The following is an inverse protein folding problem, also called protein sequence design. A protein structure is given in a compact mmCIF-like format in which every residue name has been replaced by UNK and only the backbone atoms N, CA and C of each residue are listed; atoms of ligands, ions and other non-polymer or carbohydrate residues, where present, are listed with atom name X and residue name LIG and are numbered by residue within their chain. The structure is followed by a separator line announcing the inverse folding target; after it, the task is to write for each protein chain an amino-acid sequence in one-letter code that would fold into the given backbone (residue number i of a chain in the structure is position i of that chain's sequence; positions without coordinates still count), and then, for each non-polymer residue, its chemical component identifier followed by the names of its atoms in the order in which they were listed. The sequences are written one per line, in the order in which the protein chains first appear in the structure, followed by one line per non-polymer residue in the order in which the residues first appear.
data_IF_273939423933
#
_entry.id   IF_273939423933
#
_cell.length_a   1.000
_cell.length_b   1.000
_cell.length_c   1.000
_cell.angle_alpha   90.00
_cell.angle_beta   90.00
_cell.angle_gamma   90.00
#
_symmetry.space_group_name_H-M   'P 1'
#
loop_
_entity.id
_entity.type
_entity.pdbx_description
1 polymer ?
#
# COMPACT_ATOMS: atom_id res chain seq x y z
N UNK A 1 13.39 27.35 4.53
CA UNK A 1 14.34 26.70 5.56
C UNK A 1 14.60 25.11 4.84
N UNK A 2 15.50 24.61 4.70
CA UNK A 2 15.34 23.15 4.65
C UNK A 2 16.02 22.86 6.06
N UNK A 3 15.07 21.48 6.35
CA UNK A 3 14.67 20.82 7.61
C UNK A 3 16.00 20.03 7.32
N UNK A 4 16.81 19.93 8.73
CA UNK A 4 18.46 19.26 8.13
C UNK A 4 17.87 17.75 9.20
N UNK A 5 16.65 17.83 9.25
CA UNK A 5 15.77 16.13 10.27
C UNK A 5 15.79 15.01 9.05
N UNK A 6 15.70 13.75 9.67
CA UNK A 6 15.54 12.57 8.27
C UNK A 6 14.35 12.67 8.67
N UNK A 7 13.57 11.97 7.40
CA UNK A 7 12.16 11.43 7.23
C UNK A 7 12.06 9.68 7.53
N UNK A 8 11.53 9.48 8.74
CA UNK A 8 11.77 7.94 8.74
C UNK A 8 10.59 7.56 8.67
N UNK A 9 10.44 6.46 7.68
CA UNK A 9 8.97 5.79 7.16
C UNK A 9 9.48 4.43 7.66
N UNK A 10 9.25 4.04 9.14
CA UNK A 10 8.77 2.48 9.57
C UNK A 10 8.31 1.68 8.70
N UNK A 11 8.85 0.65 8.64
CA UNK A 11 8.05 -0.83 7.33
C UNK A 11 8.11 -2.14 8.08
N UNK A 12 7.23 -2.80 7.73
CA UNK A 12 7.27 -3.93 7.97
C UNK A 12 8.65 -5.25 6.92
N UNK A 13 9.04 -5.71 7.78
CA UNK A 13 9.83 -6.83 7.51
C UNK A 13 9.05 -7.87 6.55
N UNK A 14 8.37 -7.64 5.17
CA UNK A 14 7.39 -8.64 4.49
C UNK A 14 8.10 -8.64 3.51
N UNK A 15 8.30 -10.36 3.61
CA UNK A 15 8.81 -11.27 2.45
C UNK A 15 7.59 -11.41 1.42
N UNK A 16 6.69 -11.33 1.56
CA UNK A 16 5.13 -11.45 0.96
C UNK A 16 5.01 -9.97 -0.14
N UNK A 17 4.72 -9.63 -1.24
CA UNK A 17 4.02 -8.42 -1.66
C UNK A 17 2.90 -7.91 -0.75
N UNK A 18 3.23 -6.63 -0.32
CA UNK A 18 2.07 -5.67 -0.22
C UNK A 18 2.24 -4.12 -0.36
N UNK A 19 1.25 -4.06 -0.67
CA UNK A 19 0.86 -2.54 -1.25
C UNK A 19 1.25 -1.58 -0.52
N UNK A 20 1.15 -1.79 0.82
CA UNK A 20 1.55 -0.78 2.22
C UNK A 20 2.73 -0.51 1.62
N UNK A 21 3.85 -1.80 1.74
CA UNK A 21 4.97 -1.31 2.00
C UNK A 21 5.70 -0.87 0.46
N UNK A 22 5.07 -0.94 -0.43
CA UNK A 22 5.02 -0.41 -2.17
C UNK A 22 4.95 0.94 -1.57
N UNK A 23 3.88 1.80 -1.25
CA UNK A 23 3.96 3.18 -1.34
C UNK A 23 4.76 3.75 -0.37
N UNK A 24 5.03 2.87 0.63
CA UNK A 24 6.18 3.51 1.73
C UNK A 24 7.14 3.86 0.70
N UNK A 25 8.01 2.28 0.36
CA UNK A 25 9.31 2.79 -0.26
C UNK A 25 9.09 3.98 -1.73
N UNK A 26 7.69 3.79 -2.34
CA UNK A 26 7.48 5.18 -3.09
C UNK A 26 7.72 6.58 -2.67
N UNK A 27 6.60 6.76 -1.43
CA UNK A 27 7.35 7.93 -0.91
C UNK A 27 8.81 8.53 -0.44
N UNK A 28 9.54 7.28 0.13
CA UNK A 28 10.85 7.47 -0.14
C UNK A 28 11.50 7.62 -0.91
N UNK A 29 11.43 7.41 -2.32
CA UNK A 29 12.08 7.53 -4.02
C UNK A 29 11.81 8.94 -3.53
N UNK A 30 10.25 9.60 -4.15
CA UNK A 30 9.92 10.52 -4.55
C UNK A 30 10.66 11.59 -3.22
N UNK A 31 10.66 11.81 -2.12
CA UNK A 31 11.01 12.51 -1.19
C UNK A 31 12.65 12.76 -1.30
N UNK A 32 13.23 11.75 -1.83
CA UNK A 32 15.06 11.46 -2.10
C UNK A 32 15.36 11.81 -3.23
N UNK A 33 14.12 11.74 -4.10
CA UNK A 33 14.90 12.31 -5.72
C UNK A 33 14.69 14.32 -5.72
N UNK A 34 13.81 14.56 -4.44
CA UNK A 34 13.03 15.98 -4.49
C UNK A 34 14.50 16.59 -3.32
N UNK A 35 15.53 15.77 -2.97
CA UNK A 35 16.16 16.09 -1.86
C UNK A 35 16.03 16.03 -0.72
N UNK A 36 15.30 15.52 -0.10
CA UNK A 36 14.88 15.27 1.12
C UNK A 36 15.70 14.01 2.36
N UNK A 37 15.60 14.06 2.84
CA UNK A 37 16.55 12.58 3.65
C UNK A 37 15.86 11.79 4.24
N UNK A 38 15.21 11.33 3.11
CA UNK A 38 14.41 10.32 3.60
C UNK A 38 14.82 8.83 3.39
N UNK A 39 14.33 7.92 5.02
CA UNK A 39 14.69 6.72 4.42
C UNK A 39 13.47 5.43 4.81
N UNK A 40 13.34 4.32 4.11
CA UNK A 40 12.78 3.40 5.33
C UNK A 40 13.26 2.81 6.24
N UNK A 41 12.92 2.63 7.15
CA UNK A 41 13.13 1.51 8.23
C UNK A 41 12.71 0.44 8.50
N UNK A 42 13.47 -0.80 8.36
CA UNK A 42 13.29 -1.95 8.75
C UNK A 42 13.17 -2.46 10.12
N UNK A 43 13.42 -3.46 10.59
CA UNK A 43 13.14 -3.70 11.65
C UNK A 43 14.73 -4.77 11.62
N UNK A 44 14.80 -5.52 11.10
CA UNK A 44 15.74 -6.19 10.92
C UNK A 44 17.17 -5.87 9.82
N UNK A 45 18.41 -5.84 10.89
CA UNK A 45 19.87 -5.22 9.80
C UNK A 45 19.56 -6.12 8.67
N UNK A 46 19.95 -5.69 7.47
CA UNK A 46 20.25 -6.37 6.17
C UNK A 46 18.91 -6.35 5.41
N UNK A 47 17.12 -6.17 6.05
CA UNK A 47 16.19 -6.43 5.50
C UNK A 47 16.66 -6.14 3.87
N UNK A 48 15.72 -6.80 2.84
CA UNK A 48 15.00 -6.72 1.73
C UNK A 48 14.12 -6.95 1.57
N UNK A 49 13.19 -6.11 1.11
CA UNK A 49 11.98 -6.66 0.23
C UNK A 49 12.04 -7.79 -1.17
N UNK A 50 12.33 -8.48 -1.35
CA UNK A 50 12.61 -9.25 -2.39
C UNK A 50 11.92 -9.01 -3.69
N UNK A 51 10.73 -8.58 -3.52
CA UNK A 51 9.77 -8.89 -4.43
C UNK A 51 9.79 -7.15 -5.35
N UNK A 52 10.08 -5.83 -4.02
CA UNK A 52 9.97 -4.75 -5.01
C UNK A 52 11.28 -4.26 -5.48
N UNK A 53 11.07 -3.98 -6.59
CA UNK A 53 12.64 -3.19 -7.29
C UNK A 53 12.41 -1.84 -7.08
N UNK A 54 13.09 -1.76 -6.29
CA UNK A 54 12.91 -0.21 -5.65
C UNK A 54 14.21 0.00 -5.13
N UNK A 55 14.97 0.85 -5.49
CA UNK A 55 16.41 1.08 -4.71
C UNK A 55 16.55 2.47 -3.95
N UNK A 56 16.24 2.78 -2.81
CA UNK A 56 16.02 3.75 -1.55
C UNK A 56 16.97 3.67 -0.47
N UNK A 57 17.46 4.76 0.26
CA UNK A 57 18.03 4.38 1.68
C UNK A 57 17.24 3.70 2.23
N UNK A 58 17.97 2.96 3.25
CA UNK A 58 17.35 1.94 3.87
C UNK A 58 17.92 2.14 5.02
N UNK A 59 17.62 2.14 6.40
CA UNK A 59 18.08 2.47 8.00
C UNK A 59 17.21 1.19 8.52
N UNK A 60 17.54 0.77 9.52
CA UNK A 60 17.71 -0.80 9.95
C UNK A 60 17.61 -0.47 12.34
N UNK A 61 16.09 -0.14 12.56
CA UNK A 61 16.00 -0.39 14.20
C UNK A 61 16.69 -1.12 14.86
N UNK A 62 16.93 -2.59 14.34
CA UNK A 62 17.90 -3.15 15.08
C UNK A 62 19.23 -3.11 15.06
N UNK A 63 19.87 -2.75 16.35
CA UNK A 63 21.21 -1.70 16.28
C UNK A 63 21.17 -0.62 17.16
N UNK A 64 19.93 -0.43 17.57
CA UNK A 64 19.68 1.08 18.36
C UNK A 64 19.90 2.29 17.30
N UNK A 65 18.85 1.81 16.10
CA UNK A 65 18.88 3.42 15.75
C UNK A 65 19.00 4.41 16.09
N UNK A 66 19.79 5.55 15.87
CA UNK A 66 19.69 6.78 17.30
C UNK A 66 18.96 7.76 16.30
N UNK A 67 18.21 7.98 16.61
CA UNK A 67 16.93 9.37 16.60
C UNK A 67 17.12 10.26 16.41
N UNK A 68 17.51 11.48 16.23
CA UNK A 68 17.50 13.29 16.14
C UNK A 68 16.31 13.77 16.53
N UNK A 69 16.56 15.06 17.70
CA UNK A 69 15.24 15.88 17.70
C UNK A 69 14.67 16.49 16.60
N UNK A 70 15.40 16.41 15.29
CA UNK A 70 14.88 17.37 14.45
C UNK A 70 14.37 16.07 13.30
N UNK A 71 14.47 14.73 13.27
CA UNK A 71 13.85 13.46 12.83
C UNK A 71 12.08 13.55 12.85
N UNK A 72 11.72 13.06 11.74
CA UNK A 72 10.42 13.03 11.82
C UNK A 72 9.63 11.46 11.68
N UNK A 73 9.27 10.77 11.85
CA UNK A 73 8.80 9.56 11.76
C UNK A 73 7.24 9.37 11.39
N UNK A 74 7.21 8.58 10.57
CA UNK A 74 5.81 7.87 9.59
C UNK A 74 5.84 6.79 9.30
N UNK A 75 4.61 6.40 10.39
CA UNK A 75 4.17 5.06 11.12
C UNK A 75 2.96 4.84 10.55
N UNK A 76 2.94 3.59 9.98
CA UNK A 76 1.44 3.09 9.20
C UNK A 76 0.72 2.52 10.27
N UNK A 77 -0.90 2.65 9.79
CA UNK A 77 -1.77 2.69 10.91
C UNK A 77 -1.74 1.53 11.22
N UNK A 78 -1.33 0.42 10.81
CA UNK A 78 -1.69 -1.31 11.62
C UNK A 78 -0.71 -1.52 12.07
N UNK A 79 0.42 -0.68 12.11
CA UNK A 79 1.58 -1.01 12.89
C UNK A 79 2.14 -0.97 14.53
N UNK A 80 0.71 -1.92 15.10
CA UNK A 80 0.79 -1.72 16.43
C UNK A 80 2.38 -1.79 17.48
N UNK A 81 3.37 -2.82 16.92
CA UNK A 81 4.64 -2.68 17.17
C UNK A 81 5.13 -1.44 16.97
N UNK A 82 5.40 -0.85 16.23
CA UNK A 82 5.90 0.47 15.46
C UNK A 82 5.29 1.73 16.68
N UNK A 83 4.10 2.18 16.89
CA UNK A 83 3.17 2.27 17.64
C UNK A 83 3.75 2.82 18.79
N UNK A 84 3.36 1.45 19.67
CA UNK A 84 4.07 0.98 21.08
C UNK A 84 5.48 1.28 21.28
N UNK A 85 6.51 1.18 19.89
CA UNK A 85 7.89 1.27 20.43
C UNK A 85 7.90 2.97 20.35
N UNK A 86 7.49 3.71 19.48
CA UNK A 86 8.07 5.10 19.14
C UNK A 86 6.65 6.10 20.27
N UNK A 87 6.44 5.20 21.33
CA UNK A 87 5.02 6.15 22.18
C UNK A 87 5.98 7.07 22.99
N UNK A 88 7.23 6.97 23.42
CA UNK A 88 8.15 7.15 24.25
C UNK A 88 9.02 8.28 23.75
N UNK A 89 8.92 8.73 22.00
CA UNK A 89 10.55 9.08 21.78
C UNK A 89 9.44 10.30 21.28
N UNK A 90 10.14 11.21 21.90
CA UNK A 90 9.52 13.04 22.15
C UNK A 90 9.72 13.74 20.58
N UNK A 91 9.78 12.60 18.83
CA UNK A 91 10.04 13.45 18.17
C UNK A 91 8.47 13.72 17.33
N UNK A 92 8.61 14.80 16.17
CA UNK A 92 7.06 14.32 15.22
C UNK A 92 6.74 13.56 14.58
N UNK A 93 5.91 12.80 14.99
CA UNK A 93 5.28 11.76 14.58
C UNK A 93 4.11 12.02 13.61
N UNK A 94 4.10 11.39 12.56
CA UNK A 94 2.81 11.10 11.71
C UNK A 94 2.33 9.61 11.85
N UNK A 95 1.23 9.95 11.84
CA UNK A 95 0.34 8.15 11.00
C UNK A 95 -0.10 8.41 9.60
N UNK A 96 0.64 7.06 8.84
CA UNK A 96 0.13 7.19 7.74
C UNK A 96 -0.67 5.82 7.97
N UNK A 97 -2.58 6.51 7.54
CA UNK A 97 -3.39 5.47 7.28
C UNK A 97 -3.28 5.48 6.25
N UNK A 98 -2.92 4.24 5.61
CA UNK A 98 -3.30 3.66 4.08
C UNK A 98 -4.53 2.64 3.83
N UNK A 99 -5.17 2.30 4.91
CA UNK A 99 -6.33 1.39 4.94
C UNK A 99 -7.06 1.53 6.16
N UNK A 100 -8.32 2.53 6.28
CA UNK A 100 -9.20 2.65 7.54
C UNK A 100 -9.74 1.11 7.98
N UNK A 101 -9.91 0.32 7.60
CA UNK A 101 -10.44 -0.88 7.99
C UNK A 101 -9.36 -1.13 8.87
N UNK A 102 -8.12 -1.37 8.67
CA UNK A 102 -6.47 -1.63 9.65
C UNK A 102 -6.29 -0.97 10.63
N UNK A 103 -7.25 0.42 10.93
CA UNK A 103 -6.88 1.18 12.47
C UNK A 103 -7.35 0.75 13.69
N UNK A 104 -8.30 -0.14 13.72
CA UNK A 104 -7.88 -0.99 14.94
C UNK A 104 -7.16 -2.50 15.19
N UNK A 105 -6.27 -2.34 14.13
CA UNK A 105 -5.37 -3.44 14.02
C UNK A 105 -4.22 -2.58 15.13
N UNK A 106 -3.83 -1.50 14.67
CA UNK A 106 -2.72 -0.50 15.47
C UNK A 106 -3.09 -0.30 16.76
N UNK A 107 -4.31 -0.15 16.88
CA UNK A 107 -4.96 0.89 18.14
C UNK A 107 -5.34 -0.29 19.31
N UNK A 108 -5.36 -0.29 20.58
CA UNK A 108 -6.01 -0.81 21.58
C UNK A 108 -7.48 -0.04 21.62
N UNK A 109 -8.33 -0.90 22.08
CA UNK A 109 -10.01 -0.41 22.15
C UNK A 109 -9.83 0.82 23.50
N UNK A 110 -10.30 1.74 22.93
CA UNK A 110 -10.64 3.08 23.59
C UNK A 110 -9.17 4.27 23.44
N UNK A 111 -8.01 3.88 23.00
CA UNK A 111 -6.97 4.08 22.71
C UNK A 111 -6.87 5.33 21.54
N UNK A 112 -6.99 6.70 21.08
CA UNK A 112 -6.44 7.60 20.37
C UNK A 112 -4.89 7.37 19.97
N UNK A 113 -5.06 7.84 18.70
CA UNK A 113 -3.72 8.08 18.15
C UNK A 113 -2.70 8.99 19.44
N UNK A 114 -3.26 9.96 19.38
CA UNK A 114 -3.09 11.17 20.44
C UNK A 114 -2.28 10.79 21.80
N UNK A 115 -2.27 9.60 22.21
CA UNK A 115 -2.41 8.49 23.03
C UNK A 115 -0.49 7.94 23.25
N UNK A 116 0.03 8.00 21.95
CA UNK A 116 1.14 7.43 21.33
C UNK A 116 1.81 8.79 21.45
N UNK A 117 1.45 9.73 21.37
CA UNK A 117 2.23 10.59 20.74
C UNK A 117 2.13 10.97 19.46
N UNK A 118 1.74 10.57 18.38
CA UNK A 118 1.01 10.72 16.88
C UNK A 118 0.37 12.44 17.10
N UNK A 119 1.51 13.59 16.37
CA UNK A 119 1.22 14.67 16.71
C UNK A 119 0.21 15.28 14.79
N UNK A 120 -0.07 14.61 14.18
CA UNK A 120 -0.50 14.72 13.11
C UNK A 120 -1.10 13.36 12.12
N UNK A 121 -1.77 13.42 11.18
CA UNK A 121 -2.06 12.23 10.29
C UNK A 121 -2.33 12.12 8.80
N UNK A 122 -1.88 11.68 7.72
CA UNK A 122 -2.64 12.17 6.16
C UNK A 122 -2.54 10.89 6.01
N UNK A 123 -3.60 10.18 5.20
CA UNK A 123 -3.77 9.39 4.06
C UNK A 123 -3.83 9.04 2.40
N UNK A 124 -3.90 8.10 2.29
CA UNK A 124 -4.13 7.90 0.57
C UNK A 124 -5.31 8.03 -0.49
N UNK A 125 -6.60 8.77 0.36
CA UNK A 125 -8.33 9.11 -0.37
C UNK A 125 -8.62 9.87 0.32
N UNK A 126 -9.75 10.06 -0.10
CA UNK A 126 -10.69 10.80 0.45
C UNK A 126 -11.37 10.33 1.36
N UNK A 127 -11.62 8.88 1.00
CA UNK A 127 -12.90 8.41 2.06
C UNK A 127 -12.09 7.77 3.26
N UNK A 128 -10.63 7.98 3.20
CA UNK A 128 -10.33 7.95 4.66
C UNK A 128 -9.95 8.60 5.27
N UNK A 129 -9.43 9.88 4.12
CA UNK A 129 -9.67 11.60 4.93
C UNK A 129 -11.09 11.89 6.31
N UNK A 130 -12.44 11.62 5.28
CA UNK A 130 -13.32 12.12 6.15
C UNK A 130 -13.67 11.11 6.97
N UNK A 131 -13.07 9.50 7.02
CA UNK A 131 -13.62 8.54 8.42
C UNK A 131 -12.80 9.04 9.43
N UNK A 132 -11.31 9.66 8.91
CA UNK A 132 -10.13 9.68 10.22
C UNK A 132 -11.13 11.10 10.66
N UNK A 133 -11.45 12.21 10.07
CA UNK A 133 -12.25 13.21 10.54
C UNK A 133 -13.30 13.21 11.09
N UNK A 134 -14.14 12.25 10.87
CA UNK A 134 -15.45 11.69 11.54
C UNK A 134 -15.08 10.82 12.81
N UNK A 135 -14.33 10.32 13.30
CA UNK A 135 -13.59 9.17 13.76
C UNK A 135 -12.90 9.70 14.95
N UNK A 136 -12.03 10.81 14.48
CA UNK A 136 -10.83 11.39 15.66
C UNK A 136 -10.73 12.47 15.54
N UNK A 137 -10.29 13.13 16.59
CA UNK A 137 -9.38 13.99 16.84
C UNK A 137 -8.91 14.77 16.05
N UNK A 138 -8.71 14.97 14.88
CA UNK A 138 -7.92 15.60 14.04
C UNK A 138 -8.89 16.83 12.77
N UNK A 139 -8.17 18.08 13.17
CA UNK A 139 -8.71 19.08 12.69
C UNK A 139 -8.81 18.49 10.94
N UNK A 140 -7.39 18.16 10.17
CA UNK A 140 -7.46 18.02 9.31
C UNK A 140 -6.49 16.45 8.85
N UNK A 141 -7.01 15.72 7.80
CA UNK A 141 -6.02 14.65 7.17
C UNK A 141 -6.05 14.48 5.85
N UNK A 142 -4.78 15.25 5.60
CA UNK A 142 -4.41 15.38 4.26
C UNK A 142 -4.01 13.95 3.56
N UNK A 143 -4.52 14.16 2.22
CA UNK A 143 -5.02 12.82 1.46
C UNK A 143 -3.57 13.18 0.36
N UNK A 144 -2.65 12.06 0.21
CA UNK A 144 -1.75 12.12 -0.40
C UNK A 144 -1.93 10.92 -1.55
N UNK A 145 -2.27 10.79 -2.48
CA UNK A 145 -2.69 10.22 -3.33
C UNK A 145 -1.48 9.03 -3.82
N UNK A 146 -1.44 7.47 -3.71
CA UNK A 146 -0.51 6.88 -4.53
C UNK A 146 -0.48 6.79 -6.13
N UNK A 147 0.52 7.22 -6.18
CA UNK A 147 1.64 7.38 -7.64
C UNK A 147 1.64 5.93 -7.96
N UNK A 148 1.34 5.88 -9.58
CA UNK A 148 1.83 4.58 -10.39
C UNK A 148 2.88 4.88 -11.47
N UNK A 149 3.78 3.89 -11.03
CA UNK A 149 4.37 4.18 -11.77
C UNK A 149 4.18 3.40 -13.62
N UNK A 150 4.08 4.51 -14.42
CA UNK A 150 3.80 4.66 -15.81
C UNK A 150 4.61 3.89 -17.07
N UNK A 151 6.03 3.98 -16.15
CA UNK A 151 7.35 3.71 -17.06
C UNK A 151 6.61 2.03 -16.96
N UNK A 152 6.50 1.23 -15.96
CA UNK A 152 6.19 -0.07 -15.62
C UNK A 152 4.70 -0.50 -16.17
N UNK A 153 3.66 0.34 -15.45
CA UNK A 153 1.90 0.07 -15.94
C UNK A 153 1.82 0.54 -16.69
N UNK A 154 1.81 -0.12 -18.38
CA UNK A 154 1.64 0.77 -19.54
C UNK A 154 1.34 -0.52 -20.98
N UNK A 155 -0.17 -0.18 -21.62
CA UNK A 155 -0.54 -1.03 -22.22
C UNK A 155 0.09 -1.62 -23.23
N UNK A 156 -0.05 -2.75 -23.65
CA UNK A 156 0.95 -3.71 -24.91
C UNK A 156 -0.20 -3.97 -25.52
N UNK A 157 0.15 -4.87 -26.62
CA UNK A 157 -0.87 -5.52 -27.26
C UNK A 157 -1.41 -6.76 -26.04
N UNK A 158 -2.76 -6.60 -26.76
CA UNK A 158 -3.78 -7.42 -25.69
C UNK A 158 -3.93 -8.83 -26.12
N UNK A 159 -4.02 -9.91 -25.12
CA UNK A 159 -4.89 -11.17 -25.64
C UNK A 159 -6.03 -10.96 -24.57
N UNK A 160 -6.72 -11.71 -25.35
CA UNK A 160 -8.22 -12.11 -24.54
C UNK A 160 -8.10 -12.70 -23.42
N UNK A 161 -8.05 -12.42 -22.42
CA UNK A 161 -7.38 -13.14 -21.01
C UNK A 161 -7.85 -12.47 -19.67
N UNK A 162 -8.55 -13.02 -18.49
CA UNK A 162 -8.66 -12.34 -17.26
C UNK A 162 -7.90 -12.89 -16.43
N UNK A 163 -7.22 -11.60 -16.50
CA UNK A 163 -6.04 -11.85 -14.90
C UNK A 163 -6.66 -11.33 -13.70
N UNK A 164 -6.65 -11.80 -12.63
CA UNK A 164 -6.84 -11.69 -11.69
C UNK A 164 -6.12 -11.59 -10.45
N UNK A 165 -5.82 -11.08 -8.85
CA UNK A 165 -4.84 -11.88 -7.68
C UNK A 165 -6.03 -12.63 -6.65
N UNK A 166 -5.16 -13.77 -6.71
CA UNK A 166 -6.11 -14.97 -5.44
C UNK A 166 -6.11 -14.66 -4.16
N UNK A 167 -5.74 -13.98 -3.45
CA UNK A 167 -4.99 -13.20 -2.44
C UNK A 167 -6.70 -12.92 -1.77
N UNK A 168 -7.13 -12.13 -2.34
CA UNK A 168 -8.52 -11.69 -1.19
C UNK A 168 -9.67 -11.86 -2.02
N UNK A 169 -10.41 -12.63 -0.94
CA UNK A 169 -11.69 -12.81 -1.34
C UNK A 169 -11.68 -13.96 -2.33
N UNK A 170 -11.15 -15.21 -1.71
CA UNK A 170 -11.05 -16.34 -2.94
C UNK A 170 -12.09 -17.24 -3.34
N UNK A 171 -13.23 -17.08 -2.30
CA UNK A 171 -14.54 -17.97 -2.57
C UNK A 171 -15.04 -16.98 -3.70
N UNK A 172 -15.20 -15.77 -3.29
CA UNK A 172 -16.23 -15.28 -4.80
C UNK A 172 -15.66 -15.06 -6.22
N UNK A 173 -14.09 -15.20 -5.72
CA UNK A 173 -13.35 -15.35 -7.12
C UNK A 173 -14.16 -16.63 -7.90
N UNK A 174 -13.67 -17.94 -7.01
CA UNK A 174 -14.21 -19.47 -7.88
C UNK A 174 -15.81 -18.86 -8.26
N UNK A 175 -16.39 -18.46 -7.33
CA UNK A 175 -18.18 -18.61 -7.63
C UNK A 175 -18.09 -17.44 -9.02
N UNK A 176 -17.42 -16.04 -9.41
CA UNK A 176 -17.58 -15.58 -10.31
C UNK A 176 -17.05 -16.80 -11.49
N UNK A 177 -16.03 -17.07 -11.36
CA UNK A 177 -15.28 -18.50 -12.51
C UNK A 177 -16.11 -19.58 -12.74
N UNK A 178 -17.00 -20.01 -11.90
CA UNK A 178 -17.75 -20.97 -11.99
C UNK A 178 -19.12 -20.52 -12.62
N UNK A 179 -19.76 -19.18 -12.45
CA UNK A 179 -20.76 -18.65 -12.66
C UNK A 179 -20.36 -18.24 -14.48
N UNK A 180 -18.97 -17.66 -14.85
CA UNK A 180 -18.53 -17.47 -15.81
C UNK A 180 -18.74 -18.40 -17.24
N UNK A 181 -18.39 -19.75 -16.47
CA UNK A 181 -18.41 -20.75 -17.47
C UNK A 181 -19.62 -21.21 -17.93
N UNK A 182 -20.62 -21.36 -16.62
CA UNK A 182 -21.95 -21.89 -16.99
C UNK A 182 -22.96 -21.07 -17.90
N UNK A 183 -22.71 -19.54 -17.50
CA UNK A 183 -23.45 -18.38 -18.79
C UNK A 183 -22.62 -18.65 -20.08
N UNK A 184 -21.59 -18.51 -20.29
CA UNK A 184 -20.81 -18.05 -21.15
C UNK A 184 -19.98 -19.48 -21.63
N UNK A 185 -20.77 -20.26 -21.88
CA UNK A 185 -20.02 -21.75 -23.09
C UNK A 185 -19.24 -21.75 -23.64
N UNK A 186 -19.53 -20.43 -24.92
CA UNK A 186 -18.26 -20.14 -26.20
C UNK A 186 -17.34 -19.54 -25.56
N UNK A 187 -17.62 -19.04 -24.36
CA UNK A 187 -16.08 -18.33 -23.68
C UNK A 187 -15.08 -18.80 -22.61
N UNK A 188 -15.77 -20.07 -22.74
CA UNK A 188 -14.70 -21.20 -21.70
C UNK A 188 -13.13 -20.96 -21.84
N UNK A 189 -12.91 -21.30 -22.97
CA UNK A 189 -11.45 -21.13 -23.48
C UNK A 189 -11.05 -20.14 -23.21
N UNK A 190 -11.71 -18.57 -22.62
CA UNK A 190 -10.88 -17.49 -22.10
C UNK A 190 -9.82 -17.57 -21.10
N UNK A 191 -8.55 -17.60 -21.03
CA UNK A 191 -8.07 -18.14 -20.22
C UNK A 191 -7.74 -17.36 -18.68
N UNK A 192 -7.96 -17.61 -17.50
CA UNK A 192 -7.88 -17.17 -16.17
C UNK A 192 -6.21 -16.90 -16.39
N UNK A 193 -5.50 -15.56 -15.64
CA UNK A 193 -3.98 -15.78 -15.17
C UNK A 193 -4.37 -15.32 -14.11
N UNK A 194 -3.88 -16.26 -13.01
CA UNK A 194 -3.47 -15.62 -11.85
C UNK A 194 -2.31 -15.03 -11.66
N UNK A 195 -2.05 -13.53 -11.09
CA UNK A 195 -1.04 -12.92 -10.29
C UNK A 195 -1.06 -13.39 -8.97
N UNK A 196 -0.15 -13.82 -8.84
CA UNK A 196 0.59 -14.57 -7.06
C UNK A 196 1.57 -15.18 -6.93
N UNK A 197 1.96 -14.23 -6.18
CA UNK A 197 3.73 -14.63 -5.77
C UNK A 197 4.81 -14.05 -6.67
N UNK A 198 4.61 -13.27 -7.77
CA UNK A 198 5.13 -12.65 -8.91
C UNK A 198 5.81 -11.04 -8.63
N UNK A 199 7.34 -11.35 -9.31
CA UNK A 199 7.61 -9.73 -8.48
C UNK A 199 6.78 -8.37 -9.82
N UNK A 200 6.78 -6.98 -8.73
CA UNK A 200 6.07 -6.34 -9.76
C UNK A 200 6.47 -6.24 -11.39
N UNK A 201 7.39 -6.64 -11.80
CA UNK A 201 7.69 -6.24 -13.36
C UNK A 201 7.00 -7.52 -13.89
N UNK A 202 6.57 -8.45 -13.62
CA UNK A 202 5.45 -9.55 -14.17
C UNK A 202 3.99 -9.61 -13.59
N UNK A 203 4.00 -8.86 -12.51
CA UNK A 203 2.55 -8.25 -12.59
C UNK A 203 1.86 -7.48 -14.00
N UNK A 204 3.06 -6.32 -13.73
CA UNK A 204 2.77 -5.20 -14.93
C UNK A 204 2.65 -5.66 -16.17
N UNK A 205 3.96 -6.97 -16.54
CA UNK A 205 3.77 -7.65 -18.35
C UNK A 205 2.11 -8.64 -18.11
N UNK A 206 1.35 -9.48 -16.94
CA UNK A 206 0.08 -9.50 -17.40
C UNK A 206 -0.56 -9.09 -17.36
N UNK A 207 -0.51 -8.04 -16.46
CA UNK A 207 -1.76 -6.54 -16.71
C UNK A 207 -1.72 -6.20 -18.19
N UNK A 208 -0.73 -5.66 -18.54
CA UNK A 208 -0.18 -4.93 -19.92
C UNK A 208 -0.50 -6.18 -21.18
N UNK A 209 -0.44 -7.48 -20.94
CA UNK A 209 -0.97 -8.12 -21.87
C UNK A 209 -2.14 -8.42 -21.88
N UNK A 210 -3.39 -8.12 -20.41
CA UNK A 210 -4.29 -9.06 -20.36
C UNK A 210 -5.84 -7.63 -20.66
N UNK A 211 -6.69 -8.37 -21.05
CA UNK A 211 -7.91 -7.36 -21.83
C UNK A 211 -8.68 -7.16 -20.56
N UNK A 212 -9.07 -8.09 -19.58
CA UNK A 212 -9.87 -7.69 -17.93
C UNK A 212 -9.05 -7.87 -17.41
N UNK A 213 -9.04 -6.95 -16.28
CA UNK A 213 -8.77 -7.21 -14.77
C UNK A 213 -9.69 -7.46 -13.84
N UNK A 214 -10.08 -8.62 -12.99
CA UNK A 214 -11.12 -9.03 -11.99
C UNK A 214 -10.43 -8.77 -11.21
N UNK A 215 -11.24 -7.87 -10.03
CA UNK A 215 -10.95 -7.55 -8.74
C UNK A 215 -11.67 -7.29 -7.78
N UNK A 216 -11.71 -8.86 -6.96
CA UNK A 216 -12.41 -9.29 -6.17
C UNK A 216 -11.99 -8.45 -4.60
N UNK A 217 -11.40 -7.59 -4.56
CA UNK A 217 -10.54 -7.20 -3.43
C UNK A 217 -12.04 -6.32 -2.59
N UNK A 218 -12.43 -6.07 -1.64
CA UNK A 218 -12.98 -5.81 -0.04
C UNK A 218 -12.32 -4.99 0.60
N UNK A 219 -12.75 -4.10 1.46
CA UNK A 219 -12.22 -3.80 2.92
C UNK A 219 -11.02 -3.24 2.22
N UNK A 220 -10.61 -2.13 1.24
CA UNK A 220 -9.45 -1.52 0.53
C UNK A 220 -9.16 -0.24 1.06
N UNK A 221 -8.50 0.63 0.96
CA UNK A 221 -8.00 1.96 1.37
C UNK A 221 -8.13 2.50 0.05
N UNK A 222 -7.38 2.10 -0.94
CA UNK A 222 -7.05 2.81 -2.17
C UNK A 222 -6.77 1.20 -2.45
N UNK A 223 -7.74 1.01 -3.85
CA UNK A 223 -7.69 -0.10 -4.23
C UNK A 223 -6.15 -0.30 -5.70
N UNK A 224 -5.01 -0.44 -5.30
CA UNK A 224 -3.88 -0.06 -6.06
C UNK A 224 -3.87 -1.45 -7.38
N UNK A 225 -3.82 -2.74 -7.51
CA UNK A 225 -3.84 -3.45 -8.66
C UNK A 225 -5.05 -2.85 -9.33
N UNK A 226 -6.31 -2.18 -9.54
CA UNK A 226 -7.03 -2.12 -10.30
C UNK A 226 -6.75 -0.86 -10.85
N UNK A 227 -6.21 0.18 -10.10
CA UNK A 227 -5.58 1.19 -10.80
C UNK A 227 -4.38 0.79 -11.96
N UNK A 228 -3.44 -0.11 -11.08
CA UNK A 228 -2.71 -0.65 -11.80
C UNK A 228 -2.74 -1.35 -13.14
N UNK A 229 -4.09 -1.95 -12.99
CA UNK A 229 -4.67 -2.75 -14.31
C UNK A 229 -5.08 -1.54 -15.23
N UNK A 230 -5.88 -0.76 -14.81
CA UNK A 230 -6.13 0.55 -15.77
C UNK A 230 -4.99 1.08 -16.73
N UNK A 231 -4.16 1.27 -15.96
CA UNK A 231 -2.75 2.27 -16.64
C UNK A 231 -2.17 1.20 -17.17
N UNK A 232 -2.49 -0.27 -17.15
CA UNK A 232 -1.62 -0.90 -18.27
C UNK A 232 -2.86 -1.52 -19.14
N UNK A 233 -4.12 -0.60 -18.95
CA UNK A 233 -5.12 -0.84 -20.09
C UNK A 233 -5.89 -1.86 -20.24
N UNK A 234 -6.13 -2.53 -19.08
CA UNK A 234 -7.03 -3.51 -19.09
C UNK A 234 -8.57 -2.96 -18.52
N UNK A 235 -9.59 -3.52 -18.97
CA UNK A 235 -10.55 -3.22 -18.64
C UNK A 235 -10.97 -3.78 -17.55
N UNK A 236 -11.53 -3.20 -15.99
CA UNK A 236 -11.18 -3.07 -14.53
C UNK A 236 -12.58 -3.69 -14.44
N UNK A 237 -13.00 -4.91 -14.06
CA UNK A 237 -13.94 -5.63 -13.87
C UNK A 237 -14.63 -5.70 -12.23
N UNK A 238 -14.96 -5.45 -11.39
CA UNK A 238 -15.52 -6.06 -9.66
C UNK A 238 -15.51 -5.91 -8.78
N UNK A 239 -15.19 -5.43 -7.76
CA UNK A 239 -16.45 -4.64 -6.27
C UNK A 239 -16.11 -3.65 -6.58
N UNK A 240 -16.65 -3.16 -5.52
CA UNK A 240 -15.99 -1.82 -5.00
C UNK A 240 -15.10 -0.86 -4.54
N UNK A 241 -14.39 -2.03 -3.46
CA UNK A 241 -13.46 -2.15 -2.62
C UNK A 241 -13.82 -1.25 -1.36
N UNK A 242 -14.47 -0.06 -1.27
CA UNK A 242 -15.11 0.73 -0.17
C UNK A 242 -13.98 1.57 0.68
N UNK A 243 -12.43 1.71 -0.32
CA UNK A 243 -11.97 3.00 0.10
C UNK A 243 -11.77 3.80 -0.60
N UNK A 244 -12.03 3.89 -2.26
CA UNK A 244 -11.88 4.79 -3.41
C UNK A 244 -11.04 4.31 -4.20
#
# INVERSE_FOLDING_TARGET
MKNNGRILYISYDSLVPSGGVKVIYAHVSHLVENGYPAFVVHNKTGFKAPWLDCNVPVLYAEGNLQISPDDIIVIPEDNKAAIEACKNINNRKYLFCQNHFYVFKGLQNGDSWQDYGISDVFCCSDIISKFIKSVFDYAEAPVIHNAINLDLFKPRKKRLQIAYMSRKSPGELEFIRNLFNRLYKQDKQVPWVCIDNVNESKVAEIMSESAIFLSTSVYEGLGLPPIEAMASGCIVVGFHGDGG
#
